data_IF_464661693677
#
_entry.id   IF_464661693677
#
_cell.length_a   1.000
_cell.length_b   1.000
_cell.length_c   1.000
_cell.angle_alpha   90.00
_cell.angle_beta   90.00
_cell.angle_gamma   90.00
#
_symmetry.space_group_name_H-M   'P 1'
#
loop_
_entity.id
_entity.type
_entity.pdbx_description
1 polymer ?
#
# COMPACT_ATOMS: atom_id res chain seq x y z
N UNK A 1 -11.34 -26.17 -12.43
CA UNK A 1 -12.27 -25.90 -11.45
C UNK A 1 -13.28 -26.23 -11.89
N UNK A 2 -14.38 -26.99 -11.15
CA UNK A 2 -15.91 -26.88 -11.83
C UNK A 2 -17.17 -26.24 -10.73
N UNK A 3 -17.85 -25.64 -11.32
CA UNK A 3 -18.60 -24.54 -10.84
C UNK A 3 -19.75 -25.93 -9.84
N UNK A 4 -20.02 -26.65 -9.98
CA UNK A 4 -21.20 -27.65 -9.30
C UNK A 4 -20.03 -28.32 -8.11
N UNK A 5 -19.05 -27.89 -7.70
CA UNK A 5 -18.32 -28.48 -6.81
C UNK A 5 -18.18 -27.42 -5.57
N UNK A 6 -18.54 -26.20 -5.43
CA UNK A 6 -18.48 -24.71 -4.99
C UNK A 6 -19.72 -24.13 -5.43
N UNK A 7 -21.09 -24.18 -4.76
CA UNK A 7 -22.28 -24.24 -4.87
C UNK A 7 -22.21 -22.88 -4.10
N UNK A 8 -21.72 -22.56 -2.77
CA UNK A 8 -21.79 -21.67 -2.45
C UNK A 8 -20.79 -19.54 -3.32
N UNK A 9 -20.56 -20.38 -4.28
CA UNK A 9 -19.39 -19.04 -4.73
C UNK A 9 -20.60 -19.06 -6.35
N UNK A 10 -20.51 -17.89 -7.03
CA UNK A 10 -20.23 -17.38 -8.17
C UNK A 10 -19.03 -17.14 -9.24
N UNK A 11 -18.87 -17.56 -9.93
CA UNK A 11 -17.56 -17.64 -11.05
C UNK A 11 -17.83 -16.16 -11.65
N UNK A 12 -17.85 -15.05 -11.16
CA UNK A 12 -18.07 -13.65 -11.94
C UNK A 12 -17.31 -13.50 -13.36
N UNK A 13 -15.70 -13.98 -13.48
CA UNK A 13 -15.21 -13.60 -14.38
C UNK A 13 -14.04 -15.34 -14.33
N UNK A 14 -13.36 -15.66 -15.33
CA UNK A 14 -11.95 -16.29 -15.61
C UNK A 14 -11.47 -16.03 -16.69
N UNK A 15 -9.95 -15.74 -16.66
CA UNK A 15 -9.24 -15.02 -17.70
C UNK A 15 -7.94 -15.92 -17.60
N UNK A 16 -7.28 -16.19 -18.71
CA UNK A 16 -6.00 -16.78 -18.76
C UNK A 16 -4.93 -15.21 -18.86
N UNK A 17 -4.15 -15.38 -17.74
CA UNK A 17 -3.19 -14.61 -17.27
C UNK A 17 -1.83 -14.93 -18.03
N UNK A 18 -1.84 -15.16 -19.14
CA UNK A 18 -0.62 -14.46 -20.03
C UNK A 18 0.49 -14.83 -19.45
N UNK A 19 1.04 -13.50 -19.26
CA UNK A 19 1.73 -12.88 -18.47
C UNK A 19 2.72 -13.21 -17.49
N UNK A 20 1.49 -14.04 -16.33
CA UNK A 20 2.52 -14.54 -15.25
C UNK A 20 2.03 -16.32 -15.40
N UNK A 21 1.66 -16.82 -16.34
CA UNK A 21 1.44 -18.17 -17.00
C UNK A 21 0.38 -18.79 -16.15
N UNK A 22 -1.09 -18.56 -15.59
CA UNK A 22 -2.14 -18.23 -14.74
C UNK A 22 -3.08 -18.51 -15.36
N UNK A 23 -4.22 -19.26 -14.73
CA UNK A 23 -5.73 -18.83 -15.01
C UNK A 23 -6.39 -18.43 -13.55
N UNK A 24 -6.84 -17.04 -13.62
CA UNK A 24 -7.27 -16.12 -12.95
C UNK A 24 -8.76 -16.78 -12.85
N UNK A 25 -9.62 -15.95 -11.39
CA UNK A 25 -10.66 -16.63 -11.47
C UNK A 25 -10.94 -15.64 -10.47
N UNK A 26 -12.16 -14.77 -10.63
CA UNK A 26 -13.08 -13.91 -9.79
C UNK A 26 -14.64 -14.83 -9.07
N UNK A 27 -14.59 -14.89 -7.96
CA UNK A 27 -15.43 -15.51 -7.49
C UNK A 27 -16.25 -13.79 -6.53
N UNK A 28 -17.78 -14.84 -6.44
CA UNK A 28 -18.45 -13.95 -4.82
C UNK A 28 -18.86 -14.92 -4.13
N UNK A 29 -18.90 -14.91 -2.90
CA UNK A 29 -19.41 -15.55 -2.24
C UNK A 29 -21.32 -14.97 -1.87
N UNK A 30 -21.95 -16.26 -2.22
CA UNK A 30 -23.30 -15.78 -2.92
C UNK A 30 -24.12 -15.30 -1.30
N UNK A 31 -24.03 -15.53 -0.37
CA UNK A 31 -24.35 -15.09 0.99
C UNK A 31 -24.02 -14.19 1.41
N UNK A 32 -22.41 -13.70 1.38
CA UNK A 32 -22.28 -12.62 2.28
C UNK A 32 -21.65 -11.63 1.28
N UNK A 33 -21.49 -11.78 0.16
CA UNK A 33 -21.03 -10.68 -1.12
C UNK A 33 -19.46 -11.17 -1.30
N UNK A 34 -18.96 -11.78 -0.20
CA UNK A 34 -17.24 -11.56 -0.18
C UNK A 34 -16.95 -11.76 -1.18
N UNK A 35 -15.63 -11.08 -2.13
CA UNK A 35 -14.60 -10.98 -3.04
C UNK A 35 -13.99 -11.87 -2.85
N UNK A 36 -12.99 -12.89 -4.15
CA UNK A 36 -12.43 -13.66 -3.35
C UNK A 36 -11.75 -13.70 -5.29
N UNK A 37 -10.09 -14.05 -5.37
CA UNK A 37 -9.46 -14.25 -6.51
C UNK A 37 -8.77 -15.36 -6.64
N UNK A 38 -8.77 -15.88 -7.24
CA UNK A 38 -8.01 -17.52 -7.54
C UNK A 38 -6.97 -17.36 -8.59
N UNK A 39 -5.65 -17.37 -8.28
CA UNK A 39 -4.50 -17.68 -8.97
C UNK A 39 -3.89 -19.16 -9.24
N UNK A 40 -4.73 -20.29 -10.44
CA UNK A 40 -4.10 -21.46 -10.13
C UNK A 40 -2.77 -21.46 -11.26
N UNK A 41 -2.19 -22.29 -10.86
CA UNK A 41 -0.66 -22.11 -11.57
C UNK A 41 0.08 -23.57 -11.43
N UNK A 42 1.33 -23.72 -11.31
CA UNK A 42 2.41 -24.64 -10.75
C UNK A 42 2.89 -24.32 -9.53
N UNK A 43 3.01 -23.54 -9.36
CA UNK A 43 3.87 -22.94 -8.13
C UNK A 43 3.45 -23.26 -7.15
N UNK A 44 4.93 -23.96 -6.33
CA UNK A 44 4.26 -24.78 -4.98
C UNK A 44 4.34 -23.80 -3.83
N UNK A 45 4.94 -22.79 -3.67
CA UNK A 45 4.80 -21.85 -2.76
C UNK A 45 3.60 -20.83 -2.82
N UNK A 46 2.44 -21.64 -2.35
CA UNK A 46 0.96 -21.52 -2.28
C UNK A 46 1.13 -20.20 -1.37
N UNK A 47 0.23 -19.17 -1.79
CA UNK A 47 -0.03 -18.19 -0.70
C UNK A 47 -1.80 -17.71 -0.61
N UNK A 48 -2.05 -17.42 1.13
CA UNK A 48 -3.54 -16.78 1.26
C UNK A 48 -2.91 -15.04 1.29
N UNK A 49 -3.99 -14.44 1.04
CA UNK A 49 -4.21 -13.82 1.90
C UNK A 49 -5.85 -13.17 1.80
N UNK A 50 -5.82 -12.24 2.93
CA UNK A 50 -6.89 -11.45 3.04
C UNK A 50 -6.98 -10.66 3.82
N UNK A 51 -8.00 -9.11 3.18
CA UNK A 51 -7.57 -7.88 3.43
C UNK A 51 -9.19 -7.13 3.73
N UNK A 52 -8.82 -6.14 3.94
CA UNK A 52 -10.34 -5.69 4.23
C UNK A 52 -9.62 -3.82 4.07
N UNK A 53 -10.93 -3.20 3.17
CA UNK A 53 -10.80 -2.04 3.26
C UNK A 53 -11.06 -1.29 4.37
N UNK A 54 -9.76 -0.67 5.19
CA UNK A 54 -10.03 0.01 6.61
C UNK A 54 -9.87 1.46 6.52
N UNK A 55 -9.96 2.15 5.48
CA UNK A 55 -9.80 3.79 5.61
C UNK A 55 -10.26 4.34 7.35
N UNK A 56 -9.15 4.65 8.06
CA UNK A 56 -9.41 5.34 8.96
C UNK A 56 -9.98 7.10 9.22
N UNK A 57 -10.43 7.33 9.99
CA UNK A 57 -10.97 8.60 10.04
C UNK A 57 -10.40 9.88 10.68
N UNK A 58 -9.30 9.45 11.26
CA UNK A 58 -8.49 10.08 12.26
C UNK A 58 -6.92 9.23 12.33
N UNK A 59 -6.30 10.34 13.00
CA UNK A 59 -4.62 9.77 13.08
C UNK A 59 -4.57 8.80 14.56
N UNK A 60 -5.59 7.95 15.09
CA UNK A 60 -5.66 7.37 16.15
C UNK A 60 -4.77 6.08 15.88
N UNK A 61 -4.46 5.82 14.81
CA UNK A 61 -4.12 4.09 14.19
C UNK A 61 -4.69 3.34 14.68
N UNK A 62 -6.20 3.39 14.70
CA UNK A 62 -6.89 2.46 14.68
C UNK A 62 -6.94 1.10 13.92
N UNK A 63 -6.59 1.03 12.54
CA UNK A 63 -6.04 0.10 12.06
C UNK A 63 -5.19 -0.46 12.22
N UNK A 64 -4.05 0.01 12.43
CA UNK A 64 -2.84 -0.79 12.92
C UNK A 64 -2.78 -1.36 14.35
N UNK A 65 -3.25 -0.99 15.24
CA UNK A 65 -3.33 -1.37 16.42
C UNK A 65 -4.24 -2.71 16.21
N UNK A 66 -4.91 -2.20 14.97
CA UNK A 66 -5.94 -3.98 14.60
C UNK A 66 -5.31 -5.03 14.39
N UNK A 67 -4.53 -4.53 13.45
CA UNK A 67 -3.74 -5.42 12.80
C UNK A 67 -3.01 -6.48 13.34
N UNK A 68 -2.23 -5.78 14.47
CA UNK A 68 -1.68 -6.53 15.95
C UNK A 68 -2.56 -7.29 16.60
N UNK A 69 -3.38 -6.09 17.19
CA UNK A 69 -4.65 -6.97 18.17
C UNK A 69 -5.18 -8.45 17.40
N UNK A 70 -5.73 -8.35 16.57
CA UNK A 70 -6.47 -9.53 16.24
C UNK A 70 -5.46 -11.18 16.49
N UNK A 71 -4.10 -10.44 16.08
CA UNK A 71 -3.14 -11.76 15.73
C UNK A 71 -2.97 -12.10 17.35
N UNK A 72 -3.51 -11.77 18.30
CA UNK A 72 -3.01 -11.86 19.56
C UNK A 72 -4.17 -12.78 20.30
N UNK A 73 -4.56 -13.76 19.72
CA UNK A 73 -5.61 -15.04 20.05
C UNK A 73 -7.07 -14.85 19.27
N UNK A 74 -7.57 -15.91 19.06
CA UNK A 74 -8.87 -16.11 18.49
C UNK A 74 -9.70 -16.95 19.35
N UNK A 75 -10.69 -17.43 18.70
CA UNK A 75 -11.84 -18.02 18.50
C UNK A 75 -11.05 -19.43 19.01
N UNK A 76 -10.62 -20.54 18.05
CA UNK A 76 -10.37 -21.83 17.97
C UNK A 76 -8.45 -21.71 18.32
N UNK A 77 -7.96 -20.66 18.48
CA UNK A 77 -6.79 -20.22 18.77
C UNK A 77 -6.61 -18.98 19.98
N UNK A 78 -6.56 -19.63 21.18
CA UNK A 78 -6.84 -19.08 22.06
C UNK A 78 -5.69 -18.27 22.74
N UNK A 79 -4.28 -18.76 22.29
CA UNK A 79 -3.37 -18.68 22.43
C UNK A 79 -2.59 -17.26 22.93
N UNK A 80 -1.94 -16.77 23.52
CA UNK A 80 -1.42 -15.05 23.81
C UNK A 80 -1.40 -14.62 22.56
N UNK A 81 -0.23 -15.51 22.18
CA UNK A 81 0.47 -14.81 20.72
C UNK A 81 0.80 -16.36 20.01
N UNK A 82 -0.64 -16.56 19.15
CA UNK A 82 -0.30 -17.58 18.10
C UNK A 82 0.45 -16.89 17.06
N UNK A 83 1.03 -15.74 16.59
CA UNK A 83 1.64 -15.63 15.32
C UNK A 83 3.31 -15.74 15.62
N UNK A 84 3.82 -15.52 17.09
CA UNK A 84 4.96 -16.24 17.70
C UNK A 84 5.18 -17.28 17.09
N UNK A 85 4.61 -18.28 17.78
CA UNK A 85 4.18 -19.81 17.37
C UNK A 85 4.20 -20.08 16.23
N UNK A 86 3.48 -19.46 15.18
CA UNK A 86 3.72 -19.68 13.96
C UNK A 86 4.84 -19.29 13.37
N UNK A 87 5.84 -18.14 13.43
CA UNK A 87 7.06 -17.94 13.20
C UNK A 87 8.07 -19.17 13.36
N UNK A 88 7.82 -19.50 15.05
CA UNK A 88 8.68 -20.70 15.63
C UNK A 88 8.74 -22.04 14.73
N UNK A 89 7.22 -22.39 14.25
CA UNK A 89 6.72 -23.57 14.45
C UNK A 89 5.79 -24.25 13.25
N UNK A 90 5.91 -23.03 12.11
CA UNK A 90 5.56 -23.65 11.08
C UNK A 90 6.76 -23.67 9.52
N UNK A 91 6.34 -23.85 8.80
CA UNK A 91 7.05 -24.25 7.58
C UNK A 91 6.79 -22.91 6.48
N UNK A 92 6.51 -21.99 6.70
CA UNK A 92 5.71 -20.90 6.33
C UNK A 92 7.44 -20.42 5.51
N UNK A 93 6.51 -19.61 4.22
CA UNK A 93 7.85 -18.46 3.14
C UNK A 93 7.99 -17.37 3.73
N UNK A 94 6.79 -17.53 4.18
CA UNK A 94 6.08 -15.30 4.68
C UNK A 94 5.18 -15.97 5.38
N UNK A 95 5.31 -14.92 6.46
CA UNK A 95 4.31 -14.82 7.67
C UNK A 95 4.22 -13.35 8.06
N UNK A 96 3.17 -12.57 8.07
CA UNK A 96 3.64 -10.90 8.26
C UNK A 96 1.29 -10.19 8.22
N UNK A 97 1.73 -8.95 8.51
CA UNK A 97 0.36 -8.59 8.58
C UNK A 97 1.21 -7.14 8.12
N UNK A 98 0.23 -6.01 7.28
CA UNK A 98 0.13 -4.88 6.89
C UNK A 98 -0.56 -3.47 6.69
N UNK A 99 -0.67 -2.90 7.35
CA UNK A 99 -1.41 -1.94 7.13
C UNK A 99 -1.07 -0.62 6.30
N UNK A 100 -1.91 -0.50 5.37
CA UNK A 100 -1.93 0.93 4.28
C UNK A 100 -2.60 1.91 4.71
N UNK A 101 -2.26 3.17 4.25
CA UNK A 101 -3.61 3.99 4.14
C UNK A 101 -5.23 3.54 4.23
N UNK A 102 -5.55 3.00 3.56
CA UNK A 102 -6.64 2.75 3.04
C UNK A 102 -7.40 0.86 3.35
N UNK A 103 -6.12 0.17 3.90
CA UNK A 103 -6.36 -1.11 3.67
C UNK A 103 -5.48 -1.89 4.82
N UNK A 104 -5.84 -2.88 4.93
CA UNK A 104 -5.35 -4.22 6.19
C UNK A 104 -5.12 -5.72 5.88
N UNK A 105 -3.75 -6.11 5.58
CA UNK A 105 -3.94 -7.11 4.65
C UNK A 105 -3.46 -8.19 5.75
N UNK A 106 -3.34 -9.12 5.63
CA UNK A 106 -2.97 -10.32 6.24
C UNK A 106 -2.82 -12.16 5.37
N UNK A 107 -1.67 -11.55 4.51
CA UNK A 107 -0.68 -12.97 3.83
C UNK A 107 -0.01 -13.82 4.67
N UNK A 108 0.23 -15.13 4.37
CA UNK A 108 0.97 -15.52 4.95
C UNK A 108 1.17 -16.97 3.44
N UNK A 109 2.62 -16.90 3.15
CA UNK A 109 2.86 -18.42 2.31
C UNK A 109 3.20 -19.62 3.04
N UNK A 110 3.32 -20.54 2.06
CA UNK A 110 4.15 -22.06 2.33
C UNK A 110 4.60 -22.67 1.32
N UNK A 111 5.19 -23.84 0.86
CA UNK A 111 4.84 -24.62 -0.18
C UNK A 111 4.62 -26.27 0.22
N UNK A 112 4.04 -26.22 1.83
CA UNK A 112 3.65 -27.51 2.68
C UNK A 112 1.96 -27.36 2.47
N UNK A 113 1.22 -27.87 1.78
CA UNK A 113 0.08 -27.75 1.78
C UNK A 113 -0.30 -27.77 3.22
N UNK A 114 -0.14 -28.90 3.90
CA UNK A 114 -0.79 -28.93 5.41
C UNK A 114 -0.69 -27.98 6.41
N UNK A 115 0.91 -27.16 6.07
CA UNK A 115 1.09 -26.17 6.77
C UNK A 115 0.20 -25.05 6.63
N UNK A 116 0.34 -24.99 5.10
CA UNK A 116 -0.62 -23.56 4.01
C UNK A 116 -1.93 -23.87 4.41
N UNK A 117 -2.48 -25.03 4.62
CA UNK A 117 -4.32 -24.64 5.60
C UNK A 117 -3.96 -24.85 7.01
N UNK A 118 -3.22 -24.91 7.59
CA UNK A 118 -3.14 -24.43 8.87
C UNK A 118 -2.83 -22.53 9.12
N UNK A 119 -1.60 -22.30 8.70
CA UNK A 119 -1.74 -20.96 8.65
C UNK A 119 -3.15 -20.18 8.19
N UNK A 120 -3.76 -20.34 6.72
CA UNK A 120 -4.98 -19.66 6.37
C UNK A 120 -6.03 -19.54 7.73
N UNK A 121 -6.09 -21.22 8.48
CA UNK A 121 -7.25 -21.36 9.66
C UNK A 121 -6.78 -20.30 10.32
N UNK A 122 -5.47 -20.30 10.75
CA UNK A 122 -4.87 -19.65 11.97
C UNK A 122 -5.53 -17.95 11.76
N UNK A 123 -5.24 -17.41 10.65
CA UNK A 123 -5.42 -15.88 10.00
C UNK A 123 -7.24 -15.62 9.87
N UNK A 124 -7.61 -16.59 8.93
CA UNK A 124 -9.34 -16.78 8.74
C UNK A 124 -9.96 -16.47 10.96
N UNK A 125 -9.85 -17.00 11.61
CA UNK A 125 -10.19 -17.24 12.99
C UNK A 125 -9.98 -15.58 13.78
N UNK A 126 -8.52 -14.81 13.17
CA UNK A 126 -7.77 -14.49 14.33
C UNK A 126 -8.69 -13.13 13.54
N UNK A 127 -8.97 -13.00 12.19
CA UNK A 127 -9.61 -11.73 11.73
C UNK A 127 -11.26 -11.70 12.01
N UNK A 128 -11.41 -12.81 11.88
CA UNK A 128 -13.19 -12.63 12.24
C UNK A 128 -13.74 -12.96 13.02
N UNK A 129 -13.09 -13.61 14.51
CA UNK A 129 -13.23 -13.85 15.82
C UNK A 129 -12.12 -13.63 16.80
N UNK A 130 -11.58 -12.28 16.61
CA UNK A 130 -10.28 -12.45 17.72
C UNK A 130 -10.96 -12.28 19.00
N UNK A 131 -10.02 -12.42 19.79
CA UNK A 131 -10.03 -12.14 21.42
C UNK A 131 -10.42 -10.54 21.93
N UNK A 132 -10.09 -9.62 20.97
CA UNK A 132 -10.39 -8.15 21.56
C UNK A 132 -11.33 -8.44 21.97
N UNK A 133 -12.43 -8.87 21.79
CA UNK A 133 -13.69 -8.51 22.79
C UNK A 133 -14.05 -9.30 24.66
N UNK A 134 -12.93 -9.61 24.16
CA UNK A 134 -12.91 -11.15 25.55
C UNK A 134 -12.13 -10.26 26.20
N UNK A 135 -11.03 -9.54 26.01
CA UNK A 135 -9.57 -9.32 26.62
C UNK A 135 -9.58 -7.64 26.11
N UNK A 136 -9.50 -7.21 26.85
CA UNK A 136 -9.27 -5.66 26.90
C UNK A 136 -7.29 -5.42 26.84
N UNK A 137 -6.84 -6.03 27.67
CA UNK A 137 -5.65 -6.05 27.63
C UNK A 137 -4.79 -6.34 26.86
N UNK A 138 -5.78 -6.90 25.32
CA UNK A 138 -5.04 -6.64 23.92
C UNK A 138 -4.64 -5.42 23.13
N UNK A 139 -5.46 -4.78 23.48
CA UNK A 139 -5.53 -3.19 23.00
C UNK A 139 -4.56 -2.62 23.59
N UNK A 140 -4.69 -2.33 25.43
CA UNK A 140 -3.69 -1.89 26.03
C UNK A 140 -2.48 -2.36 26.05
N UNK A 141 -2.16 -3.89 25.78
CA UNK A 141 -0.66 -3.88 25.00
C UNK A 141 -0.08 -3.43 23.85
N UNK A 142 -1.11 -3.86 22.82
CA UNK A 142 -1.10 -3.36 21.38
C UNK A 142 -1.15 -2.09 20.82
N UNK A 143 -2.08 -1.41 21.26
CA UNK A 143 -2.34 -0.01 20.91
C UNK A 143 -1.43 1.16 22.12
N UNK A 144 -2.19 1.23 23.33
CA UNK A 144 -1.56 2.20 24.57
C UNK A 144 -2.13 1.77 25.57
N UNK A 145 -1.35 2.19 26.72
CA UNK A 145 -2.01 1.97 28.13
C UNK A 145 -1.01 3.11 28.51
N UNK A 146 -2.02 3.94 29.94
CA UNK A 146 -0.61 4.87 30.85
C UNK A 146 0.52 3.97 31.42
N UNK A 147 1.72 3.96 31.73
CA UNK A 147 2.69 3.35 32.00
C UNK A 147 3.64 4.05 33.33
N UNK A 148 4.08 3.35 34.66
CA UNK A 148 4.40 4.06 35.97
C UNK A 148 5.46 3.05 36.24
N UNK A 149 6.70 3.34 35.89
CA UNK A 149 7.76 2.86 35.57
C UNK A 149 8.31 2.55 37.23
N UNK A 150 7.89 3.38 38.09
CA UNK A 150 7.84 3.51 39.83
C UNK A 150 6.70 4.87 39.96
N UNK A 151 6.32 4.84 41.58
CA UNK A 151 5.76 5.70 42.25
C UNK A 151 6.01 6.97 42.35
N UNK A 152 7.37 7.67 41.95
CA UNK A 152 7.40 8.86 42.18
C UNK A 152 7.89 9.47 40.64
N UNK A 153 7.92 8.43 39.55
CA UNK A 153 8.40 8.72 37.96
C UNK A 153 7.17 9.61 37.51
N UNK A 154 7.07 10.39 36.30
CA UNK A 154 6.25 10.51 35.27
C UNK A 154 5.04 9.26 35.03
N UNK A 155 4.30 9.90 35.00
CA UNK A 155 2.89 9.13 34.26
C UNK A 155 3.20 9.19 32.52
N UNK A 156 3.85 7.68 31.93
CA UNK A 156 4.23 7.78 30.78
C UNK A 156 2.92 7.00 29.71
N UNK A 157 2.54 7.01 28.43
CA UNK A 157 2.31 5.90 27.43
C UNK A 157 3.43 4.98 27.12
N UNK A 158 2.77 3.82 27.04
CA UNK A 158 3.58 2.56 26.69
C UNK A 158 2.52 1.73 25.85
N UNK A 159 3.12 1.26 24.65
CA UNK A 159 1.73 0.21 23.83
C UNK A 159 3.09 -0.35 22.84
N UNK A 160 2.38 -1.13 21.91
CA UNK A 160 3.85 -1.87 20.83
C UNK A 160 3.57 -0.94 20.08
N UNK A 161 2.67 -0.71 19.28
CA UNK A 161 2.02 0.31 18.10
C UNK A 161 2.64 2.03 18.56
N UNK A 162 2.18 2.05 19.83
CA UNK A 162 2.87 3.40 20.16
C UNK A 162 3.59 3.80 20.16
N UNK A 163 4.66 2.65 20.39
CA UNK A 163 6.40 2.60 20.88
C UNK A 163 6.81 2.70 19.19
N UNK A 164 6.64 1.87 18.35
CA UNK A 164 6.87 1.50 17.13
C UNK A 164 6.43 3.21 16.48
N UNK A 165 5.46 3.98 16.40
CA UNK A 165 5.29 5.06 15.65
C UNK A 165 5.94 5.91 16.23
N UNK A 166 6.34 6.26 17.57
CA UNK A 166 7.16 7.17 18.28
C UNK A 166 8.40 7.05 17.64
N UNK A 167 9.44 6.03 17.42
CA UNK A 167 10.28 5.31 16.38
C UNK A 167 10.09 5.74 15.10
N UNK A 168 9.21 5.92 14.67
CA UNK A 168 8.72 5.95 12.93
C UNK A 168 8.82 7.54 12.86
N UNK A 169 7.88 8.13 13.63
CA UNK A 169 7.62 9.80 13.20
C UNK A 169 9.60 10.34 13.79
N UNK A 170 10.24 9.94 14.43
CA UNK A 170 11.42 10.57 14.64
C UNK A 170 12.63 10.65 13.32
N UNK A 171 12.07 9.72 12.69
CA UNK A 171 13.04 9.75 10.91
C UNK A 171 12.58 11.11 10.13
N UNK A 172 13.82 11.81 9.89
CA UNK A 172 12.72 12.85 9.04
C UNK A 172 12.45 12.31 7.42
N UNK A 173 12.66 11.73 6.88
CA UNK A 173 12.06 11.21 5.85
C UNK A 173 11.21 10.41 5.82
N UNK A 174 10.30 9.85 6.88
CA UNK A 174 9.18 9.41 7.57
C UNK A 174 7.99 10.37 7.50
N UNK A 175 8.50 11.62 8.04
CA UNK A 175 7.75 13.04 8.53
C UNK A 175 7.50 13.35 6.82
N UNK A 176 8.55 13.56 6.18
CA UNK A 176 8.66 14.02 4.88
C UNK A 176 7.00 13.33 4.12
N UNK A 177 7.23 12.17 3.96
CA UNK A 177 6.47 11.37 3.87
C UNK A 177 4.83 11.38 3.98
N UNK A 178 4.54 11.41 5.65
CA UNK A 178 3.41 11.77 5.85
C UNK A 178 2.41 13.18 5.58
N UNK A 179 3.90 14.57 5.70
CA UNK A 179 3.43 15.82 5.23
C UNK A 179 2.99 15.51 4.04
N UNK A 180 3.70 14.93 3.15
CA UNK A 180 3.29 15.04 1.20
C UNK A 180 1.81 14.42 1.18
N UNK A 181 1.71 13.45 1.92
CA UNK A 181 0.02 12.57 1.53
C UNK A 181 -0.95 13.26 2.57
N UNK A 182 -0.86 14.15 3.17
CA UNK A 182 -1.84 14.88 4.43
C UNK A 182 -1.63 15.93 3.92
N UNK A 183 -1.21 16.46 2.86
CA UNK A 183 -1.05 18.08 2.29
C UNK A 183 -1.69 17.39 0.54
N UNK A 184 -1.44 16.49 0.57
CA UNK A 184 -2.13 16.59 -1.11
C UNK A 184 -3.38 15.64 -1.09
N UNK A 185 -3.83 15.36 0.15
CA UNK A 185 -5.47 14.73 0.33
C UNK A 185 -6.11 14.74 1.79
N UNK A 186 -5.92 16.56 1.95
CA UNK A 186 -6.35 16.60 3.05
C UNK A 186 -8.48 16.15 3.66
N UNK A 187 -8.76 16.21 2.56
CA UNK A 187 -10.16 16.01 2.37
C UNK A 187 -10.92 14.14 3.02
N UNK A 188 -9.99 13.40 2.60
CA UNK A 188 -9.84 11.48 2.87
C UNK A 188 -9.17 11.29 3.50
N UNK A 189 -9.41 10.27 3.93
CA UNK A 189 -8.84 8.89 4.48
C UNK A 189 -6.79 9.38 4.35
N UNK A 190 -6.54 9.94 3.44
CA UNK A 190 -5.06 9.87 3.09
C UNK A 190 -4.30 11.02 3.53
N UNK A 191 -5.29 11.82 3.97
CA UNK A 191 -4.88 13.16 5.16
C UNK A 191 -4.30 13.02 6.36
N UNK A 192 -5.16 11.73 7.04
CA UNK A 192 -4.59 10.93 8.67
C UNK A 192 -3.57 10.12 7.70
N UNK A 193 -3.05 9.98 9.32
CA UNK A 193 -2.04 8.65 9.86
C UNK A 193 -2.75 7.38 9.83
N UNK A 194 -2.66 6.48 9.02
CA UNK A 194 -3.31 4.94 9.33
C UNK A 194 -2.80 4.09 10.23
N UNK A 195 -1.21 4.73 10.52
CA UNK A 195 -0.02 3.55 11.80
C UNK A 195 -0.53 4.82 12.94
N UNK A 196 -0.95 5.77 12.62
CA UNK A 196 -0.82 6.48 14.01
C UNK A 196 0.00 7.35 14.81
N UNK A 197 -0.78 8.33 14.85
CA UNK A 197 0.41 9.36 15.00
C UNK A 197 0.38 9.50 17.02
N UNK A 198 1.67 9.07 17.16
CA UNK A 198 1.44 9.05 18.57
C UNK A 198 1.20 10.46 19.63
N UNK A 199 0.55 11.44 19.07
CA UNK A 199 0.03 12.48 19.83
C UNK A 199 -1.47 12.11 20.50
N UNK A 200 -1.87 11.45 18.97
CA UNK A 200 -3.21 10.87 18.89
C UNK A 200 -3.74 9.62 19.33
N UNK A 201 -2.78 8.74 19.11
CA UNK A 201 -2.98 7.61 19.47
C UNK A 201 -3.57 7.30 20.97
N UNK A 202 -3.09 8.28 22.01
CA UNK A 202 -4.03 8.02 23.24
C UNK A 202 -5.00 8.38 23.50
N UNK A 203 -5.51 8.78 22.09
CA UNK A 203 -7.53 9.06 22.21
C UNK A 203 -8.15 8.64 21.48
N UNK A 204 -7.72 6.71 20.86
CA UNK A 204 -8.29 6.11 20.72
C UNK A 204 -9.01 5.23 21.94
N UNK A 205 -10.68 4.85 21.96
CA UNK A 205 -10.73 4.63 23.02
C UNK A 205 -10.36 3.04 23.15
N UNK A 206 -10.84 1.97 23.41
CA UNK A 206 -11.64 0.58 23.43
C UNK A 206 -12.71 0.54 22.94
N UNK A 207 -13.95 1.37 22.73
CA UNK A 207 -15.23 1.19 22.26
C UNK A 207 -14.83 1.86 20.78
N UNK A 208 -14.24 2.69 20.29
CA UNK A 208 -14.07 2.92 18.51
C UNK A 208 -13.62 1.93 18.27
N UNK A 209 -12.19 1.35 18.94
CA UNK A 209 -11.18 0.45 18.64
C UNK A 209 -12.35 -1.00 18.18
N UNK A 210 -12.96 -1.52 18.96
CA UNK A 210 -14.08 -2.53 18.74
C UNK A 210 -15.27 -2.08 17.59
N UNK A 211 -15.64 -1.13 17.58
CA UNK A 211 -16.44 -0.81 16.27
C UNK A 211 -15.68 -0.70 15.13
N UNK A 212 -14.48 0.14 15.22
CA UNK A 212 -13.75 -0.46 13.65
C UNK A 212 -13.80 -1.49 13.31
N UNK A 213 -13.15 -2.75 14.38
CA UNK A 213 -13.36 -4.02 13.62
C UNK A 213 -14.81 -4.63 13.25
N UNK A 214 -15.88 -3.77 13.68
CA UNK A 214 -17.32 -4.47 14.08
C UNK A 214 -18.03 -4.21 12.22
N UNK A 215 -16.75 -2.73 11.79
CA UNK A 215 -17.67 -2.04 10.57
C UNK A 215 -16.89 -2.85 9.90
N UNK A 216 -15.76 -2.95 9.92
CA UNK A 216 -15.11 -3.13 8.87
C UNK A 216 -13.89 -4.59 8.45
N UNK A 217 -13.90 -5.62 9.69
CA UNK A 217 -13.53 -6.88 9.41
C UNK A 217 -14.89 -7.70 8.85
N UNK A 218 -15.60 -7.42 8.05
CA UNK A 218 -16.70 -8.09 7.42
C UNK A 218 -16.80 -9.34 6.23
N UNK A 219 -17.20 -10.22 6.02
CA UNK A 219 -16.92 -10.98 4.83
C UNK A 219 -17.77 -9.96 3.67
N UNK A 220 -18.67 -8.92 4.16
CA UNK A 220 -18.90 -8.63 2.59
C UNK A 220 -18.13 -7.49 2.07
N UNK A 221 -16.97 -7.24 3.40
CA UNK A 221 -15.91 -5.70 3.17
C UNK A 221 -14.73 -6.60 2.76
N UNK A 222 -14.74 -7.89 2.43
CA UNK A 222 -13.66 -8.28 2.60
C UNK A 222 -12.43 -8.65 0.91
N UNK A 223 -11.27 -9.14 1.21
CA UNK A 223 -10.73 -9.06 -0.60
C UNK A 223 -10.20 -10.89 -0.22
N UNK A 224 -10.55 -11.45 -0.70
CA UNK A 224 -9.57 -13.13 -0.37
C UNK A 224 -8.96 -13.33 -1.77
N UNK A 225 -7.95 -14.06 -1.57
CA UNK A 225 -6.54 -13.96 -2.72
C UNK A 225 -6.24 -15.20 -2.07
N UNK A 226 -6.03 -16.24 -2.58
CA UNK A 226 -5.18 -17.34 -3.08
C UNK A 226 -4.25 -17.78 -4.42
N UNK A 227 -3.47 -17.94 -4.74
CA UNK A 227 -2.20 -18.16 -5.22
C UNK A 227 -1.14 -19.73 -5.34
N UNK A 228 -0.80 -20.33 -6.19
CA UNK A 228 -0.49 -21.58 -6.94
C UNK A 228 -0.89 -22.78 -6.99
N UNK A 229 -0.31 -23.65 -6.73
CA UNK A 229 -0.80 -25.03 -7.17
C UNK A 229 -1.44 -25.91 -5.77
N UNK A 230 -2.91 -25.95 -5.59
CA UNK A 230 -3.55 -26.48 -4.21
C UNK A 230 -4.66 -27.11 -5.21
N UNK A 231 -5.64 -27.61 -4.02
CA UNK A 231 -6.84 -28.10 -4.60
C UNK A 231 -7.73 -26.49 -3.93
N UNK A 232 -7.89 -25.85 -5.59
CA UNK A 232 -8.80 -24.56 -5.27
C UNK A 232 -10.69 -25.09 -4.46
N UNK A 233 -10.62 -26.19 -4.83
CA UNK A 233 -12.09 -26.62 -4.38
C UNK A 233 -12.18 -26.94 -2.87
N UNK A 234 -11.27 -27.78 -2.46
CA UNK A 234 -11.46 -28.00 -1.60
C UNK A 234 -10.68 -26.34 -0.32
N UNK A 235 -10.26 -25.67 -0.95
CA UNK A 235 -9.99 -24.57 -0.32
C UNK A 235 -11.01 -23.60 -0.25
N UNK A 236 -11.59 -23.61 -1.25
CA UNK A 236 -13.16 -22.61 -0.85
C UNK A 236 -14.23 -23.33 -0.25
N UNK A 237 -14.23 -24.45 -0.35
CA UNK A 237 -15.46 -24.96 0.64
C UNK A 237 -14.69 -24.89 2.46
N UNK A 238 -13.50 -25.37 2.64
CA UNK A 238 -12.93 -24.99 3.76
C UNK A 238 -13.30 -23.42 4.19
N UNK A 239 -12.97 -22.42 3.46
CA UNK A 239 -13.38 -20.84 3.46
C UNK A 239 -14.78 -20.56 3.85
N UNK A 240 -15.56 -21.13 3.29
CA UNK A 240 -17.14 -21.37 3.32
C UNK A 240 -17.75 -21.92 4.84
N UNK A 241 -17.45 -23.33 4.50
CA UNK A 241 -17.92 -24.20 5.78
C UNK A 241 -17.92 -24.00 7.26
N UNK A 242 -16.38 -23.15 7.23
CA UNK A 242 -15.91 -22.62 8.50
C UNK A 242 -16.37 -21.50 9.01
N UNK A 243 -16.37 -20.26 8.13
CA UNK A 243 -16.22 -19.26 8.05
C UNK A 243 -17.25 -18.66 7.77
N UNK A 244 -17.46 -17.96 6.55
CA UNK A 244 -18.37 -16.99 5.13
C UNK A 244 -19.64 -17.23 5.51
N UNK A 245 -19.92 -19.25 5.33
CA UNK A 245 -21.33 -19.02 5.89
C UNK A 245 -22.20 -18.83 7.05
N UNK A 246 -21.52 -18.52 8.16
CA UNK A 246 -21.73 -17.92 9.04
C UNK A 246 -22.31 -16.46 9.33
N UNK A 247 -21.62 -16.24 8.36
CA UNK A 247 -22.50 -14.60 7.72
C UNK A 247 -23.41 -14.47 7.14
N UNK A 248 -23.94 -13.52 7.33
CA UNK A 248 -24.98 -13.00 6.28
C UNK A 248 -24.49 -11.94 5.57
N UNK A 249 -25.14 -10.79 4.50
CA UNK A 249 -24.75 -10.02 4.02
C UNK A 249 -24.62 -8.75 4.52
N UNK A 250 -23.71 -7.89 4.92
CA UNK A 250 -23.85 -6.38 5.32
C UNK A 250 -23.62 -5.10 4.23
N UNK A 251 -24.43 -4.06 4.24
CA UNK A 251 -24.12 -2.99 3.48
C UNK A 251 -22.97 -2.47 4.23
N UNK A 252 -21.20 -2.41 3.84
CA UNK A 252 -20.35 -1.57 4.51
C UNK A 252 -19.63 -0.66 3.70
N UNK A 253 -19.93 0.43 4.35
CA UNK A 253 -19.55 1.67 3.50
C UNK A 253 -18.12 2.02 3.77
N UNK A 254 -17.22 1.66 2.70
CA UNK A 254 -15.67 1.67 2.91
C UNK A 254 -15.09 2.56 1.58
N UNK A 255 -15.84 2.61 0.92
CA UNK A 255 -14.78 3.41 -0.33
C UNK A 255 -14.52 4.28 0.32
N UNK A 256 -13.35 4.68 -1.03
CA UNK A 256 -12.24 5.80 -0.45
C UNK A 256 -12.77 6.96 -1.86
N UNK A 257 -13.18 8.00 -1.57
CA UNK A 257 -13.20 8.98 -2.15
C UNK A 257 -12.19 9.69 -2.62
N UNK A 258 -12.08 10.34 -3.74
CA UNK A 258 -10.85 10.85 -4.48
C UNK A 258 -11.02 12.75 -3.76
N UNK A 259 -9.85 13.20 -3.44
CA UNK A 259 -9.95 14.42 -3.40
C UNK A 259 -9.68 15.66 -4.27
N UNK A 260 -10.82 16.34 -4.24
CA UNK A 260 -10.95 17.04 -5.35
C UNK A 260 -9.75 18.09 -5.58
N UNK A 261 -8.95 18.02 -7.11
CA UNK A 261 -8.18 19.29 -7.31
C UNK A 261 -8.28 20.71 -6.59
N UNK A 262 -7.01 21.00 -6.57
CA UNK A 262 -7.06 22.25 -5.67
C UNK A 262 -7.44 23.31 -6.81
N UNK A 263 -7.87 24.84 -6.59
CA UNK A 263 -7.81 25.87 -7.50
C UNK A 263 -6.17 26.32 -7.83
N UNK A 264 -5.30 25.73 -6.98
CA UNK A 264 -3.84 26.62 -7.34
C UNK A 264 -2.88 25.47 -6.77
N UNK A 265 -1.44 25.10 -6.91
CA UNK A 265 -0.66 24.35 -5.83
C UNK A 265 -0.44 25.19 -4.84
N UNK A 266 -0.52 24.26 -3.69
CA UNK A 266 -0.56 24.82 -2.36
C UNK A 266 1.06 24.45 -1.78
N UNK A 267 1.54 26.04 -1.22
CA UNK A 267 3.39 26.16 -0.99
C UNK A 267 2.85 26.46 0.93
N UNK A 268 3.87 25.36 0.74
CA UNK A 268 3.40 25.29 2.69
C UNK A 268 5.22 24.88 3.14
N UNK A 269 5.00 24.74 4.56
CA UNK A 269 6.45 25.15 5.51
C UNK A 269 5.90 24.48 6.72
N UNK A 270 6.73 23.05 6.59
CA UNK A 270 6.32 22.35 8.00
C UNK A 270 7.77 21.97 8.65
N UNK A 271 7.98 22.10 10.11
CA UNK A 271 8.78 21.67 10.98
C UNK A 271 9.17 20.12 11.34
N UNK A 272 10.57 19.83 11.46
CA UNK A 272 10.91 18.34 11.74
C UNK A 272 11.75 18.65 13.04
N UNK A 273 11.71 17.34 13.93
CA UNK A 273 12.66 17.63 15.14
C UNK A 273 13.91 16.82 14.55
N UNK A 274 14.96 17.64 14.93
CA UNK A 274 16.42 17.37 14.88
C UNK A 274 17.36 17.22 16.11
N UNK A 275 18.31 16.88 15.81
CA UNK A 275 18.99 15.92 17.35
C UNK A 275 19.69 17.41 17.81
N UNK A 276 19.78 17.67 19.40
CA UNK A 276 20.53 18.85 19.94
C UNK A 276 21.99 19.09 18.86
N UNK A 277 23.06 18.16 18.49
CA UNK A 277 24.18 18.16 17.76
C UNK A 277 23.88 18.50 16.42
N UNK A 278 22.95 18.92 16.18
CA UNK A 278 22.71 18.80 14.49
C UNK A 278 22.77 19.76 14.23
N UNK A 279 23.43 19.91 12.86
CA UNK A 279 23.56 21.89 12.13
C UNK A 279 22.61 21.87 11.69
N UNK A 280 21.50 22.17 11.60
CA UNK A 280 20.05 23.30 10.85
C UNK A 280 20.31 23.60 9.72
N UNK A 281 21.25 24.27 9.47
CA UNK A 281 22.09 24.19 7.95
C UNK A 281 22.66 23.63 7.22
N UNK A 282 21.76 23.32 5.62
CA UNK A 282 21.75 22.69 5.20
C UNK A 282 20.74 20.80 5.52
N UNK A 283 19.79 21.28 6.23
CA UNK A 283 18.81 20.01 6.59
C UNK A 283 17.58 20.12 6.26
N UNK A 284 17.21 21.31 5.08
CA UNK A 284 16.29 21.62 4.67
C UNK A 284 15.74 20.28 3.66
N UNK A 285 14.28 19.63 3.87
CA UNK A 285 13.65 19.20 2.58
C UNK A 285 12.79 20.03 2.01
N UNK A 286 13.20 19.50 0.55
CA UNK A 286 12.26 20.42 -0.39
C UNK A 286 11.51 19.32 -1.22
N UNK A 287 10.62 19.40 -1.47
CA UNK A 287 9.96 19.04 -2.07
C UNK A 287 8.52 18.74 -3.71
N UNK A 288 8.22 18.41 -4.26
CA UNK A 288 7.35 18.99 -5.60
C UNK A 288 6.67 17.77 -5.70
N UNK A 289 5.45 17.99 -5.50
CA UNK A 289 4.23 16.67 -5.20
C UNK A 289 2.90 17.30 -6.28
N UNK A 290 2.96 16.31 -6.86
CA UNK A 290 1.63 16.31 -7.92
C UNK A 290 0.85 15.41 -8.03
N UNK A 291 -0.37 14.80 -7.94
CA UNK A 291 -1.43 13.72 -7.88
C UNK A 291 -1.38 13.64 -9.49
N UNK A 292 -1.00 12.02 -10.10
CA UNK A 292 -1.32 11.74 -11.37
C UNK A 292 -2.66 10.90 -11.22
N UNK A 293 -3.36 11.11 -12.14
CA UNK A 293 -4.56 10.18 -12.85
C UNK A 293 -5.14 9.50 -11.57
N UNK A 294 -5.39 8.26 -11.74
CA UNK A 294 -6.07 7.25 -11.03
C UNK A 294 -5.35 5.96 -11.27
N UNK A 295 -5.53 5.18 -9.83
CA UNK A 295 -4.94 4.00 -9.52
C UNK A 295 -5.32 2.90 -10.48
N UNK A 296 -6.29 3.58 -11.25
CA UNK A 296 -7.35 2.05 -12.44
C UNK A 296 -6.49 2.37 -14.03
N UNK A 297 -5.73 3.59 -13.86
CA UNK A 297 -5.31 3.53 -15.34
C UNK A 297 -3.77 3.41 -15.14
N UNK A 298 -3.68 1.96 -15.59
CA UNK A 298 -2.37 0.60 -15.70
C UNK A 298 -1.03 1.52 -16.45
N UNK A 299 -1.49 2.11 -17.88
CA UNK A 299 -1.01 2.74 -18.73
C UNK A 299 -0.18 4.08 -18.58
N UNK A 300 -0.72 5.05 -17.21
CA UNK A 300 -0.35 5.80 -16.98
C UNK A 300 0.65 5.61 -15.86
N UNK A 301 0.24 4.39 -14.81
CA UNK A 301 0.89 4.24 -13.98
C UNK A 301 2.90 3.72 -14.28
N UNK A 302 2.79 2.78 -15.02
CA UNK A 302 3.50 2.04 -15.94
C UNK A 302 4.58 3.55 -16.72
N UNK A 303 3.97 4.66 -17.14
CA UNK A 303 4.79 5.54 -17.73
C UNK A 303 4.95 6.60 -16.34
N UNK A 304 4.84 6.60 -15.67
CA UNK A 304 5.33 7.62 -14.45
C UNK A 304 6.43 7.18 -13.41
N UNK A 305 6.52 5.10 -13.78
CA UNK A 305 7.35 4.69 -13.28
C UNK A 305 8.78 4.48 -14.01
N UNK A 306 8.40 4.68 -15.73
CA UNK A 306 8.97 5.06 -16.68
C UNK A 306 10.07 6.08 -16.09
N UNK A 307 8.97 7.30 -16.30
CA UNK A 307 9.28 9.10 -15.76
C UNK A 307 10.39 9.54 -14.62
N UNK A 308 9.72 8.33 -13.67
CA UNK A 308 10.80 8.42 -12.39
C UNK A 308 12.04 7.93 -13.10
N UNK A 309 12.21 6.87 -13.15
CA UNK A 309 13.45 6.56 -13.46
C UNK A 309 14.44 6.91 -14.73
N UNK A 310 13.68 7.59 -15.86
CA UNK A 310 14.49 8.60 -16.95
C UNK A 310 14.43 9.28 -16.45
N UNK A 311 13.61 10.33 -15.55
CA UNK A 311 13.82 12.14 -15.19
C UNK A 311 14.99 12.01 -13.76
N UNK A 312 14.94 11.21 -12.74
CA UNK A 312 15.76 11.31 -11.43
C UNK A 312 16.46 9.95 -11.68
N UNK A 313 16.31 9.00 -11.55
CA UNK A 313 17.08 7.37 -11.10
C UNK A 313 18.31 7.46 -12.06
N UNK A 314 17.92 7.46 -13.53
CA UNK A 314 18.98 7.16 -14.61
C UNK A 314 20.12 7.29 -14.54
N UNK A 315 21.81 7.01 -15.26
CA UNK A 315 22.92 7.90 -15.10
C UNK A 315 22.33 9.37 -15.76
N UNK A 316 22.69 10.32 -15.45
CA UNK A 316 22.78 11.69 -16.08
C UNK A 316 21.33 12.04 -16.46
N UNK A 317 20.29 11.09 -15.30
CA UNK A 317 18.84 11.81 -15.46
C UNK A 317 19.11 13.39 -15.39
N UNK A 318 18.05 14.12 -16.21
CA UNK A 318 18.07 15.51 -16.20
C UNK A 318 17.39 16.39 -15.38
N UNK A 319 16.04 15.47 -14.54
CA UNK A 319 16.14 16.34 -13.37
C UNK A 319 17.20 16.75 -12.26
N UNK A 320 17.80 15.24 -12.11
CA UNK A 320 19.01 15.09 -11.22
C UNK A 320 19.95 15.83 -11.38
N UNK A 321 20.38 15.86 -12.60
CA UNK A 321 21.84 16.48 -13.31
C UNK A 321 21.13 18.13 -12.80
N UNK A 322 20.27 18.96 -13.47
CA UNK A 322 19.85 19.90 -13.37
C UNK A 322 19.42 20.67 -11.77
N UNK A 323 18.94 20.13 -10.66
CA UNK A 323 19.25 20.46 -9.72
C UNK A 323 20.71 20.22 -8.84
N UNK A 324 21.16 18.94 -9.10
CA UNK A 324 22.76 19.15 -8.81
C UNK A 324 23.60 20.15 -9.04
N UNK A 325 23.45 20.51 -10.64
CA UNK A 325 24.11 21.34 -11.38
C UNK A 325 23.79 23.08 -10.65
N UNK A 326 22.66 22.80 -9.87
CA UNK A 326 22.28 24.60 -9.40
C UNK A 326 22.45 24.68 -7.46
N UNK A 327 23.17 22.94 -7.22
CA UNK A 327 23.61 23.09 -6.14
C UNK A 327 22.54 23.27 -4.71
N UNK A 328 21.11 22.79 -5.53
CA UNK A 328 20.34 22.48 -4.83
C UNK A 328 19.98 20.95 -3.91
N UNK A 329 20.38 20.88 -2.63
CA UNK A 329 20.52 19.71 -1.83
C UNK A 329 21.54 19.05 -2.46
N UNK A 330 22.23 17.84 -1.27
CA UNK A 330 23.06 17.22 -1.34
C UNK A 330 22.50 15.64 -1.97
N UNK A 331 21.31 15.89 -1.79
CA UNK A 331 21.25 14.23 -2.56
C UNK A 331 19.13 14.55 -3.13
N UNK A 332 19.15 14.22 -4.45
CA UNK A 332 18.16 14.31 -5.30
C UNK A 332 17.44 12.99 -5.65
N UNK A 333 16.00 13.08 -5.31
CA UNK A 333 15.59 11.30 -5.50
C UNK A 333 13.86 11.64 -6.21
N UNK A 334 12.93 10.63 -6.91
CA UNK A 334 11.79 10.65 -7.46
C UNK A 334 11.19 9.44 -6.42
N UNK A 335 9.92 9.80 -6.43
CA UNK A 335 9.31 8.73 -5.55
C UNK A 335 7.62 9.06 -6.96
N UNK A 336 7.07 7.79 -7.41
CA UNK A 336 5.97 7.40 -8.01
C UNK A 336 5.06 6.16 -6.77
N UNK A 337 4.57 6.80 -6.05
CA UNK A 337 3.23 6.32 -5.08
C UNK A 337 1.60 6.00 -5.67
N UNK A 338 2.08 4.81 -6.12
CA UNK A 338 1.16 4.04 -6.73
C UNK A 338 -0.39 3.12 -5.81
N UNK A 339 0.25 3.50 -4.09
CA UNK A 339 -0.22 2.38 -3.42
C UNK A 339 -1.55 3.18 -2.67
N UNK A 340 -2.13 3.88 -3.26
CA UNK A 340 -3.48 5.22 -2.75
C UNK A 340 -4.27 5.31 -4.34
N UNK A 341 -5.60 5.31 -4.15
CA UNK A 341 -6.51 5.76 -5.00
C UNK A 341 -5.67 6.71 -6.34
N UNK A 342 -5.47 7.98 -5.69
CA UNK A 342 -5.09 8.91 -6.64
C UNK A 342 -3.73 9.25 -6.61
N UNK A 343 -2.87 8.36 -7.48
CA UNK A 343 -1.45 8.20 -7.15
C UNK A 343 -0.53 9.55 -7.50
N UNK A 344 0.45 9.79 -6.75
CA UNK A 344 0.68 11.17 -6.77
C UNK A 344 2.82 11.00 -7.42
N UNK A 345 3.03 11.58 -7.60
CA UNK A 345 4.95 12.30 -8.06
C UNK A 345 5.65 13.11 -7.37
N UNK A 346 6.70 12.49 -7.02
CA UNK A 346 7.01 13.35 -5.92
C UNK A 346 8.71 13.65 -6.38
N UNK A 347 9.00 14.45 -6.48
CA UNK A 347 10.58 15.67 -6.59
C UNK A 347 11.42 15.71 -5.73
N UNK A 348 12.17 15.22 -4.56
CA UNK A 348 13.00 15.83 -3.26
C UNK A 348 14.37 16.06 -3.61
N UNK A 349 14.59 17.19 -2.82
CA UNK A 349 15.83 17.32 -2.95
C UNK A 349 16.17 17.91 -0.97
N UNK A 350 17.28 16.76 -0.53
CA UNK A 350 17.21 16.16 0.79
C UNK A 350 18.93 17.15 0.97
N UNK A 351 18.68 17.37 2.41
CA UNK A 351 20.02 18.53 2.67
C UNK A 351 20.12 19.76 1.52
N UNK A 352 19.14 20.15 1.64
CA UNK A 352 18.99 21.44 0.85
C UNK A 352 18.93 22.95 2.37
N UNK A 353 18.80 23.88 1.34
CA UNK A 353 18.20 25.41 2.06
C UNK A 353 17.19 25.81 2.12
N UNK A 354 15.99 26.00 3.24
CA UNK A 354 14.86 27.06 3.13
C UNK A 354 14.58 27.90 2.32
N UNK A 355 15.70 29.03 2.13
CA UNK A 355 16.73 29.92 0.98
C UNK A 355 16.51 29.36 -0.49
N UNK A 356 16.39 28.23 -0.51
CA UNK A 356 16.53 27.54 -2.12
C UNK A 356 15.29 26.92 -3.06
N UNK A 357 13.95 27.17 -2.31
CA UNK A 357 12.50 26.62 -2.19
C UNK A 357 12.17 27.12 -3.49
N UNK A 358 12.34 28.78 -3.95
CA UNK A 358 12.09 29.10 -5.32
C UNK A 358 13.05 28.77 -6.19
N UNK A 359 14.29 29.07 -6.43
CA UNK A 359 15.22 28.16 -7.33
C UNK A 359 15.25 26.36 -7.63
N UNK A 360 14.75 25.76 -6.46
CA UNK A 360 14.12 24.54 -6.35
C UNK A 360 12.78 24.20 -7.57
N UNK A 361 11.70 24.97 -7.26
CA UNK A 361 10.45 24.67 -8.01
C UNK A 361 10.67 25.41 -9.55
N UNK A 362 11.51 26.56 -9.73
CA UNK A 362 11.94 27.44 -11.04
C UNK A 362 12.79 26.39 -12.04
N UNK A 363 13.84 25.40 -11.52
CA UNK A 363 14.59 24.98 -12.01
C UNK A 363 13.73 23.28 -12.26
N UNK A 364 13.06 22.99 -11.17
CA UNK A 364 12.27 22.10 -11.41
C UNK A 364 11.30 22.16 -13.20
N UNK A 365 10.62 22.88 -12.78
CA UNK A 365 9.86 23.43 -13.87
C UNK A 365 10.32 24.23 -15.59
N UNK A 366 11.63 24.68 -14.91
CA UNK A 366 12.16 24.88 -16.31
C UNK A 366 12.82 23.50 -17.07
N UNK A 367 13.41 22.74 -16.69
CA UNK A 367 13.82 21.33 -17.13
C UNK A 367 12.78 20.69 -17.79
N UNK A 368 11.61 20.90 -16.82
CA UNK A 368 10.20 19.80 -17.72
C UNK A 368 9.50 20.79 -18.79
N UNK A 369 9.71 21.85 -18.87
CA UNK A 369 9.51 22.79 -20.22
C UNK A 369 10.62 22.60 -21.42
N UNK A 370 11.37 22.57 -20.60
CA UNK A 370 12.47 22.02 -21.98
C UNK A 370 12.61 21.16 -22.31
N UNK A 371 12.02 19.54 -21.58
CA UNK A 371 11.77 18.88 -22.14
C UNK A 371 10.44 18.38 -22.56
N UNK A 372 9.46 19.23 -22.45
CA UNK A 372 8.23 19.32 -23.33
C UNK A 372 8.42 20.01 -24.50
N UNK A 373 9.24 21.05 -24.70
CA UNK A 373 9.28 22.10 -26.12
C UNK A 373 10.14 21.20 -27.05
N UNK A 374 11.52 20.23 -26.52
CA UNK A 374 12.52 19.81 -27.39
C UNK A 374 12.23 18.74 -27.87
N UNK A 375 11.24 17.64 -27.28
CA UNK A 375 10.84 16.14 -26.84
C UNK A 375 11.91 15.36 -25.82
N UNK A 376 11.26 14.64 -24.93
CA UNK A 376 12.10 13.46 -24.48
C UNK A 376 13.50 13.01 -25.00
N UNK A 377 14.00 12.42 -24.22
CA UNK A 377 15.63 11.60 -24.74
C UNK A 377 14.89 10.18 -24.86
N UNK A 378 14.19 9.75 -26.26
CA UNK A 378 13.64 9.00 -26.77
C UNK A 378 14.51 7.48 -26.33
N UNK A 379 15.56 7.69 -26.64
CA UNK A 379 16.58 6.40 -25.73
C UNK A 379 16.45 6.15 -24.44
N UNK A 380 16.62 7.24 -23.73
CA UNK A 380 16.63 7.23 -22.06
C UNK A 380 15.11 6.41 -21.31
N UNK A 381 14.18 7.39 -22.47
CA UNK A 381 12.40 6.67 -22.34
C UNK A 381 12.52 5.19 -22.69
N UNK A 382 12.94 5.03 -23.51
CA UNK A 382 12.89 3.30 -24.07
C UNK A 382 13.87 2.45 -23.37
N UNK A 383 14.51 3.01 -22.89
CA UNK A 383 15.39 2.22 -21.69
C UNK A 383 14.85 1.74 -20.29
N UNK A 384 14.07 2.90 -19.74
CA UNK A 384 13.17 2.48 -18.76
C UNK A 384 12.20 1.93 -19.11
N UNK A 385 11.39 2.26 -20.00
CA UNK A 385 10.61 0.95 -20.37
C UNK A 385 11.08 -1.06 -20.59
N UNK A 386 12.31 -1.06 -21.59
CA UNK A 386 12.71 -1.83 -21.28
C UNK A 386 13.21 -2.83 -19.91
N UNK A 387 14.08 -2.16 -19.30
CA UNK A 387 14.04 -2.31 -17.40
C UNK A 387 13.19 -2.38 -16.53
N UNK A 388 11.89 -1.66 -16.55
CA UNK A 388 10.62 -2.47 -16.33
C UNK A 388 10.31 -3.59 -16.61
N UNK A 389 10.17 -3.80 -17.96
CA UNK A 389 9.47 -5.15 -18.54
C UNK A 389 10.21 -5.74 -18.11
N UNK A 390 11.95 -5.66 -18.50
CA UNK A 390 12.83 -7.11 -17.65
C UNK A 390 12.66 -6.96 -16.39
N UNK A 391 12.15 -6.42 -15.31
CA UNK A 391 11.67 -7.07 -14.23
C UNK A 391 10.44 -7.51 -13.88
N UNK A 392 9.91 -6.70 -14.90
CA UNK A 392 8.29 -7.69 -15.11
C UNK A 392 8.34 -8.72 -15.55
N UNK A 393 8.93 -9.08 -16.50
CA UNK A 393 9.15 -10.63 -16.70
C UNK A 393 9.97 -11.41 -15.90
N UNK A 394 11.03 -11.06 -15.40
CA UNK A 394 11.75 -11.89 -14.60
C UNK A 394 11.26 -12.02 -13.30
N UNK A 395 10.27 -11.39 -12.83
CA UNK A 395 9.73 -11.49 -11.86
C UNK A 395 10.84 -12.27 -10.10
N UNK A 396 11.49 -11.42 -9.89
CA UNK A 396 12.72 -11.98 -8.86
C UNK A 396 12.37 -10.81 -8.21
N UNK A 397 11.92 -11.08 -6.90
CA UNK A 397 11.18 -10.25 -5.58
C UNK A 397 12.20 -10.70 -4.72
N UNK A 398 13.04 -11.64 -4.58
CA UNK A 398 13.99 -11.70 -3.53
C UNK A 398 13.58 -13.12 -2.92
N UNK A 399 13.51 -12.59 -1.82
CA UNK A 399 12.88 -13.11 -0.39
C UNK A 399 11.67 -13.23 -0.57
N UNK A 400 11.02 -12.66 -1.33
CA UNK A 400 9.21 -12.66 -1.13
C UNK A 400 8.65 -13.48 -2.14
N UNK A 401 8.00 -14.43 -0.98
CA UNK A 401 6.73 -15.33 -2.29
C UNK A 401 6.34 -14.72 -3.86
N UNK A 402 6.06 -15.18 -5.11
CA UNK A 402 5.86 -14.62 -6.26
C UNK A 402 5.09 -13.92 -6.22
N UNK A 403 3.72 -14.97 -5.62
CA UNK A 403 2.17 -14.82 -5.66
C UNK A 403 1.94 -13.86 -4.74
N UNK A 404 2.90 -13.56 -3.93
CA UNK A 404 2.37 -12.39 -2.43
C UNK A 404 2.29 -11.44 -3.49
N UNK A 405 3.38 -10.96 -3.96
CA UNK A 405 3.86 -9.69 -4.83
C UNK A 405 2.42 -9.35 -6.00
N UNK A 406 2.32 -10.52 -6.91
CA UNK A 406 1.54 -10.47 -7.62
C UNK A 406 -0.30 -10.14 -7.08
N UNK A 407 -0.35 -10.98 -5.67
CA UNK A 407 -1.77 -10.39 -4.69
C UNK A 407 -1.83 -8.95 -4.43
N UNK A 408 -0.36 -8.79 -3.99
CA UNK A 408 -0.53 -7.31 -3.67
C UNK A 408 -0.69 -6.21 -4.89
N UNK A 409 0.03 -6.29 -6.04
CA UNK A 409 -0.17 -5.29 -7.09
C UNK A 409 -1.80 -5.44 -7.71
N UNK A 410 -2.43 -7.07 -7.45
CA UNK A 410 -3.80 -7.05 -7.78
C UNK A 410 -4.60 -6.22 -7.19
N UNK A 411 -4.84 -6.41 -5.91
CA UNK A 411 -5.22 -5.44 -4.43
C UNK A 411 -4.99 -3.97 -4.54
N UNK A 412 -3.75 -3.42 -5.04
CA UNK A 412 -4.06 -2.08 -5.70
C UNK A 412 -4.91 -1.61 -6.39
N UNK A 413 -5.72 -2.59 -7.57
CA UNK A 413 -6.47 -1.83 -8.18
C UNK A 413 -7.61 -2.64 -7.87
N UNK A 414 -7.89 -3.76 -7.66
CA UNK A 414 -9.11 -4.43 -6.89
C UNK A 414 -9.94 -3.64 -5.95
N UNK A 415 -8.92 -3.33 -5.32
CA UNK A 415 -10.14 -2.84 -4.32
C UNK A 415 -10.62 -1.47 -4.39
N UNK A 416 -10.94 -0.68 -5.38
CA UNK A 416 -11.42 0.38 -5.94
C UNK A 416 -12.11 -0.63 -7.31
N UNK A 417 -11.35 -1.08 -8.65
CA UNK A 417 -12.48 -1.96 -9.71
C UNK A 417 -12.25 -3.20 -9.29
N UNK A 418 -13.66 -3.70 -8.71
CA UNK A 418 -13.90 -5.06 -9.02
C UNK A 418 -14.37 -5.78 -10.28
N UNK A 419 -14.47 -4.93 -11.78
CA UNK A 419 -14.40 -5.49 -12.53
C UNK A 419 -13.14 -5.71 -13.67
N UNK A 420 -12.25 -5.16 -13.62
CA UNK A 420 -10.85 -5.55 -14.08
C UNK A 420 -10.01 -5.94 -13.12
N UNK A 421 -10.11 -6.51 -11.99
CA UNK A 421 -9.19 -7.34 -11.07
C UNK A 421 -7.81 -7.96 -11.23
N UNK A 422 -7.18 -7.80 -12.49
CA UNK A 422 -6.20 -8.18 -12.92
C UNK A 422 -5.10 -7.41 -13.63
N UNK A 423 -5.87 -6.10 -13.94
CA UNK A 423 -5.54 -5.25 -14.88
C UNK A 423 -3.40 -5.40 -14.88
N UNK A 424 -3.13 -4.93 -13.23
CA UNK A 424 -1.74 -4.97 -12.73
C UNK A 424 -0.96 -6.47 -13.12
N UNK A 425 -1.11 -7.34 -13.70
CA UNK A 425 -0.45 -8.92 -13.79
C UNK A 425 -0.55 -8.94 -15.41
N UNK A 426 -0.87 -8.21 -16.46
CA UNK A 426 -1.34 -7.67 -17.69
C UNK A 426 -1.05 -6.75 -18.35
N UNK A 427 0.87 -6.37 -18.07
CA UNK A 427 1.58 -5.53 -18.47
C UNK A 427 1.99 -5.40 -19.44
N UNK A 428 2.01 -6.43 -20.09
CA UNK A 428 3.34 -6.57 -21.13
C UNK A 428 2.73 -5.72 -21.98
N UNK A 429 1.46 -5.84 -22.61
CA UNK A 429 0.57 -5.21 -23.47
C UNK A 429 0.67 -3.92 -23.65
N UNK A 430 0.83 -3.45 -21.97
CA UNK A 430 1.35 -1.86 -21.90
C UNK A 430 2.57 -0.98 -22.08
N UNK A 431 3.65 -2.08 -21.69
CA UNK A 431 4.91 -2.15 -22.30
C UNK A 431 5.21 -1.90 -23.98
N UNK A 432 4.57 -2.74 -24.57
CA UNK A 432 4.27 -2.78 -26.37
C UNK A 432 4.15 -1.35 -26.61
N UNK A 433 2.76 -0.97 -25.98
CA UNK A 433 2.48 0.37 -26.42
C UNK A 433 2.93 1.49 -26.09
N UNK A 434 3.52 1.58 -24.90
CA UNK A 434 4.25 2.85 -24.66
C UNK A 434 5.61 2.96 -25.36
N UNK A 435 6.29 1.41 -25.79
CA UNK A 435 7.10 1.87 -27.09
C UNK A 435 6.96 2.67 -28.31
N UNK A 436 5.51 2.04 -28.55
CA UNK A 436 5.10 3.54 -29.71
C UNK A 436 4.58 4.25 -29.50
N UNK A 437 4.13 4.62 -28.12
CA UNK A 437 3.92 6.23 -27.94
C UNK A 437 4.92 6.99 -27.75
N UNK A 438 6.38 6.29 -27.15
CA UNK A 438 7.70 7.00 -27.54
C UNK A 438 7.50 8.26 -28.51
N UNK A 439 6.98 7.62 -30.07
CA UNK A 439 7.22 8.37 -31.02
C UNK A 439 6.36 9.62 -31.22
N UNK A 440 5.12 9.31 -30.78
CA UNK A 440 3.33 9.90 -30.55
C UNK A 440 3.46 10.82 -29.29
N UNK A 441 4.56 11.36 -28.85
CA UNK A 441 4.52 12.57 -27.85
C UNK A 441 3.34 11.94 -26.33
N UNK A 442 3.71 11.02 -26.13
CA UNK A 442 2.68 10.62 -25.02
C UNK A 442 3.03 11.20 -23.89
N UNK A 443 4.71 10.98 -23.69
CA UNK A 443 5.44 11.38 -22.59
C UNK A 443 5.32 12.93 -21.92
N UNK A 444 5.97 13.73 -23.19
CA UNK A 444 5.72 14.97 -23.20
C UNK A 444 4.17 16.10 -22.78
N UNK A 445 3.19 14.91 -23.50
CA UNK A 445 1.95 15.08 -23.15
C UNK A 445 1.52 14.96 -21.52
N UNK A 446 2.07 13.79 -21.01
CA UNK A 446 1.78 13.45 -19.83
C UNK A 446 2.38 14.47 -18.65
N UNK A 447 3.91 14.44 -18.86
CA UNK A 447 4.88 15.64 -18.70
C UNK A 447 3.75 16.71 -17.94
N UNK A 448 3.19 17.54 -19.85
CA UNK A 448 2.51 19.08 -18.97
C UNK A 448 1.72 19.07 -18.64
N UNK A 449 0.48 17.64 -18.73
CA UNK A 449 -0.91 17.58 -18.30
C UNK A 449 -0.56 17.51 -16.50
N UNK A 450 0.08 16.80 -16.28
CA UNK A 450 0.23 16.44 -14.75
C UNK A 450 1.22 16.83 -13.93
N UNK A 451 2.36 17.39 -14.46
CA UNK A 451 3.11 18.04 -13.81
C UNK A 451 3.43 19.70 -13.71
N UNK A 452 2.96 19.99 -14.98
CA UNK A 452 3.33 21.28 -15.42
C UNK A 452 2.16 22.05 -15.37
N UNK A 453 1.02 21.73 -16.02
CA UNK A 453 -0.64 22.12 -15.92
C UNK A 453 -1.25 21.74 -14.62
N UNK A 454 -0.86 20.76 -13.98
CA UNK A 454 -2.11 20.49 -12.93
C UNK A 454 -1.40 21.59 -12.22
N UNK A 455 -2.79 21.09 -11.12
CA UNK A 455 -3.31 22.56 -9.42
C UNK A 455 -3.41 21.55 -8.87
N UNK A 456 -3.24 20.28 -8.83
CA UNK A 456 -3.86 19.08 -7.58
C UNK A 456 -2.07 18.60 -7.30
N UNK A 457 -1.14 19.69 -6.40
CA UNK A 457 0.04 19.60 -5.63
C UNK A 457 0.21 20.49 -4.98
N UNK A 458 1.58 20.03 -3.73
CA UNK A 458 1.66 21.06 -3.13
C UNK A 458 3.56 21.01 -3.29
N UNK A 459 4.46 21.73 -2.47
CA UNK A 459 5.32 22.32 -2.75
C UNK A 459 5.76 22.72 -1.17
#
# INVERSE_FOLDING_TARGET
MKTENIPAYEVVKQENLTDIHSTGYLLRHKKTGARLILIENDDENKVFSIAFRTPPANSTGVPHILEHSVLCGSREFPLKDPFVELVKGSLNTFLNAMTYPDKTCYPVASCNDQDFQNLMHVYLDAVFYPNIYKKEEIFRQEGWSYHLENKEGPLTYNGVVYNEMKGAFSSPDEVLDRQIKSSLFPDNTYGVESGGDPENIPELSYEEFLNFHRTYYHPSNSYIYLYGNMDMEEKLRFIDEKYLSAFDALAVDSRILEQAPFSQVKDLEEEYPVAENEEEEDNTYLSFNMVVGNAMDSMLGVAFDVLDYALLSAPGAPLKKALLDAQIGKDIYGSYDDGVLQPFFSIVAKGAKTSQKEEFVSTIRKCLQDIVKNGVDKKAILAGINYMEFRYREADFGSYPKGLMYGLDILGNWLYDDENPFAQVKLLAIYDRLKEAVNEGYFEEIIRKWLLDNTHGTI
#
